data_IF_223468613290
#
_entry.id   IF_223468613290
#
_cell.length_a   1.000
_cell.length_b   1.000
_cell.length_c   1.000
_cell.angle_alpha   90.00
_cell.angle_beta   90.00
_cell.angle_gamma   90.00
#
_symmetry.space_group_name_H-M   'P 1'
#
loop_
_entity.id
_entity.type
_entity.pdbx_description
1 polymer ?
#
# COMPACT_ATOMS: atom_id res chain seq x y z
N UNK A 1 8.24 23.61 -53.47
CA UNK A 1 7.83 22.46 -53.35
C UNK A 1 9.53 21.96 -52.29
N UNK A 2 10.56 22.52 -52.09
CA UNK A 2 11.43 22.72 -51.14
C UNK A 2 11.00 23.41 -49.89
N UNK A 3 11.27 24.74 -49.72
CA UNK A 3 10.67 25.63 -48.66
C UNK A 3 9.25 24.87 -48.05
N UNK A 4 8.19 24.40 -48.71
CA UNK A 4 7.50 23.37 -47.78
C UNK A 4 7.92 22.46 -46.58
N UNK A 5 9.20 21.67 -47.18
CA UNK A 5 9.83 20.44 -46.51
C UNK A 5 10.30 21.11 -45.54
N UNK A 6 11.36 22.09 -45.51
CA UNK A 6 11.84 22.68 -44.79
C UNK A 6 10.93 23.10 -43.16
N UNK A 7 10.09 24.16 -43.45
CA UNK A 7 8.94 23.91 -42.65
C UNK A 7 8.47 23.09 -41.96
N UNK A 8 8.31 21.80 -42.49
CA UNK A 8 7.84 21.01 -41.93
C UNK A 8 8.65 19.97 -40.67
N UNK A 9 10.11 19.93 -41.66
CA UNK A 9 11.26 19.47 -40.66
C UNK A 9 11.52 20.60 -39.51
N UNK A 10 11.24 22.00 -39.35
CA UNK A 10 11.52 22.66 -38.15
C UNK A 10 10.19 22.32 -37.10
N UNK A 11 9.30 22.16 -38.03
CA UNK A 11 7.46 21.90 -36.91
C UNK A 11 8.19 20.50 -36.24
N UNK A 12 8.57 19.26 -37.32
CA UNK A 12 9.16 18.19 -36.48
C UNK A 12 10.40 18.60 -35.16
N UNK A 13 10.79 18.82 -35.48
CA UNK A 13 12.02 19.30 -34.81
C UNK A 13 11.91 20.23 -33.28
N UNK A 14 10.84 21.32 -33.37
CA UNK A 14 10.28 21.67 -32.39
C UNK A 14 9.38 20.55 -31.41
N UNK A 15 8.72 19.66 -32.29
CA UNK A 15 7.80 18.40 -31.32
C UNK A 15 8.76 17.85 -30.53
N UNK A 16 9.83 17.41 -31.64
CA UNK A 16 11.30 16.54 -30.54
C UNK A 16 11.21 17.81 -29.41
N UNK A 17 12.19 18.91 -29.64
CA UNK A 17 12.05 19.40 -28.02
C UNK A 17 10.88 19.87 -27.30
N UNK A 18 10.17 19.93 -27.52
CA UNK A 18 8.78 20.40 -26.07
C UNK A 18 8.50 18.66 -25.99
N UNK A 19 8.74 17.64 -26.63
CA UNK A 19 8.79 16.00 -25.75
C UNK A 19 9.98 15.94 -24.77
N UNK A 20 10.86 16.06 -25.33
CA UNK A 20 12.12 16.14 -24.55
C UNK A 20 11.93 16.80 -23.33
N UNK A 21 11.54 18.20 -23.19
CA UNK A 21 11.20 19.08 -22.19
C UNK A 21 10.36 18.25 -21.09
N UNK A 22 8.90 18.29 -21.43
CA UNK A 22 8.08 17.65 -21.11
C UNK A 22 8.78 16.34 -19.97
N UNK A 23 9.59 14.87 -20.61
CA UNK A 23 10.06 14.39 -20.13
C UNK A 23 11.25 14.77 -19.11
N UNK A 24 11.70 16.09 -18.98
CA UNK A 24 13.11 16.01 -18.18
C UNK A 24 11.84 16.94 -16.89
N UNK A 25 11.03 17.44 -17.58
CA UNK A 25 10.31 18.28 -16.24
C UNK A 25 9.01 17.09 -15.30
N UNK A 26 8.95 15.68 -16.51
CA UNK A 26 8.23 14.85 -15.71
C UNK A 26 8.60 13.82 -14.92
N UNK A 27 10.42 13.99 -14.90
CA UNK A 27 11.22 13.01 -13.79
C UNK A 27 11.34 13.67 -12.44
N UNK A 28 11.35 14.39 -11.70
CA UNK A 28 11.16 15.04 -10.50
C UNK A 28 9.75 14.86 -9.69
N UNK A 29 8.73 14.84 -10.71
CA UNK A 29 7.37 14.13 -10.23
C UNK A 29 7.22 12.54 -10.13
N UNK A 30 7.66 11.45 -11.02
CA UNK A 30 7.96 10.50 -10.87
C UNK A 30 8.60 9.98 -9.43
N UNK A 31 10.07 10.55 -9.46
CA UNK A 31 10.51 10.93 -8.15
C UNK A 31 9.86 11.13 -6.80
N UNK A 32 9.42 12.11 -6.93
CA UNK A 32 8.47 12.11 -5.89
C UNK A 32 7.41 11.57 -5.55
N UNK A 33 6.55 10.68 -6.38
CA UNK A 33 5.55 9.51 -6.18
C UNK A 33 6.59 8.60 -5.79
N UNK A 34 7.34 7.63 -6.06
CA UNK A 34 8.38 6.98 -5.43
C UNK A 34 8.86 7.20 -4.04
N UNK A 35 9.27 8.17 -4.07
CA UNK A 35 9.58 8.84 -2.48
C UNK A 35 8.44 8.52 -1.31
N UNK A 36 6.99 8.77 -1.99
CA UNK A 36 5.50 8.77 -1.35
C UNK A 36 5.29 7.74 -1.23
N UNK A 37 5.58 7.02 -2.28
CA UNK A 37 4.87 5.27 -2.25
C UNK A 37 5.78 4.57 -0.85
N UNK A 38 7.43 4.94 -1.15
CA UNK A 38 8.16 4.17 -0.41
C UNK A 38 7.84 4.57 1.11
N UNK A 39 7.30 5.69 1.61
CA UNK A 39 6.83 5.92 2.97
C UNK A 39 5.34 5.46 3.18
N UNK A 40 4.62 5.53 2.05
CA UNK A 40 3.63 4.42 2.33
C UNK A 40 3.78 3.22 2.79
N UNK A 41 4.56 2.49 2.12
CA UNK A 41 5.03 1.26 2.22
C UNK A 41 5.63 1.00 3.30
N UNK A 42 6.68 1.76 4.26
CA UNK A 42 7.00 1.73 5.19
C UNK A 42 5.73 1.67 6.52
N UNK A 43 4.80 2.68 6.63
CA UNK A 43 4.12 3.15 7.43
C UNK A 43 2.86 2.03 7.40
N UNK A 44 2.53 1.45 6.16
CA UNK A 44 1.65 -0.02 6.11
C UNK A 44 2.17 -0.98 6.50
N UNK A 45 3.27 -0.97 6.75
CA UNK A 45 4.40 -2.36 7.12
C UNK A 45 4.09 -2.15 8.68
N UNK A 46 4.84 -0.90 9.48
CA UNK A 46 4.57 -0.64 10.47
C UNK A 46 3.30 -0.99 11.24
N UNK A 47 1.99 -0.49 10.47
CA UNK A 47 0.79 -0.68 11.05
C UNK A 47 0.02 -2.39 11.17
N UNK A 48 0.93 -3.13 10.08
CA UNK A 48 0.64 -4.21 10.05
C UNK A 48 1.15 -5.23 10.98
N UNK A 49 2.42 -4.59 11.92
CA UNK A 49 3.43 -4.93 12.86
C UNK A 49 2.81 -4.82 14.33
N UNK A 50 2.24 -3.39 14.25
CA UNK A 50 1.43 -2.70 15.28
C UNK A 50 0.22 -3.39 15.55
N UNK A 51 -0.72 -3.42 14.48
CA UNK A 51 -2.03 -4.54 14.95
C UNK A 51 -1.71 -6.05 15.11
N UNK A 52 -0.47 -7.09 14.48
CA UNK A 52 -0.25 -7.64 14.93
C UNK A 52 -0.18 -7.94 16.60
N UNK A 53 0.79 -7.45 17.21
CA UNK A 53 0.88 -7.00 18.67
C UNK A 53 -0.24 -6.95 19.46
N UNK A 54 -1.06 -6.01 18.61
CA UNK A 54 -2.44 -5.42 19.29
C UNK A 54 -3.20 -7.09 19.55
N UNK A 55 -3.29 -7.91 18.39
CA UNK A 55 -4.20 -9.21 17.96
C UNK A 55 -3.85 -10.45 19.38
N UNK A 56 -2.12 -10.19 18.99
CA UNK A 56 -1.38 -11.27 20.10
C UNK A 56 -1.69 -10.71 21.77
N UNK A 57 -2.02 -9.52 21.99
CA UNK A 57 -2.48 -9.22 23.23
C UNK A 57 -3.94 -9.07 23.50
N UNK A 58 -4.59 -9.12 22.77
CA UNK A 58 -5.99 -8.99 22.70
C UNK A 58 -6.29 -11.13 22.71
N UNK A 59 -5.64 -11.63 21.61
CA UNK A 59 -6.14 -13.17 21.93
C UNK A 59 -5.96 -13.70 23.10
N UNK A 60 -4.80 -12.98 23.76
CA UNK A 60 -3.96 -13.27 25.92
C UNK A 60 -5.63 -13.80 26.53
N UNK A 61 -6.27 -12.12 26.35
CA UNK A 61 -7.75 -11.56 26.74
C UNK A 61 -8.58 -13.00 26.24
N UNK A 62 -9.00 -13.23 25.55
CA UNK A 62 -10.12 -13.91 24.73
C UNK A 62 -9.19 -15.58 25.34
N UNK A 63 -7.90 -16.01 25.35
CA UNK A 63 -8.05 -16.91 25.93
C UNK A 63 -7.98 -17.73 27.51
N UNK A 64 -7.79 -15.93 27.99
CA UNK A 64 -8.31 -16.00 29.73
C UNK A 64 -9.56 -16.49 29.94
N UNK A 65 -10.50 -15.45 28.72
CA UNK A 65 -12.08 -15.80 29.53
C UNK A 65 -12.28 -16.94 28.80
N UNK A 66 -11.69 -18.05 27.51
CA UNK A 66 -12.15 -19.15 27.16
C UNK A 66 -11.96 -19.95 28.08
N UNK A 67 -11.00 -19.94 29.24
CA UNK A 67 -10.73 -21.07 30.26
C UNK A 67 -11.02 -20.22 31.61
N UNK A 68 -12.34 -19.68 31.61
CA UNK A 68 -13.27 -19.04 32.40
C UNK A 68 -14.77 -20.28 32.53
N UNK A 69 -15.69 -20.32 33.12
CA UNK A 69 -16.63 -21.27 32.96
C UNK A 69 -17.90 -19.95 32.77
N UNK A 70 -19.04 -20.76 32.51
CA UNK A 70 -20.45 -20.32 31.72
C UNK A 70 -20.07 -18.68 30.71
N UNK A 71 -20.97 -18.01 30.88
CA UNK A 71 -21.30 -16.73 29.74
C UNK A 71 -19.71 -16.55 29.56
N UNK A 72 -18.91 -16.29 30.26
CA UNK A 72 -17.66 -16.08 30.20
C UNK A 72 -16.98 -16.24 29.29
N UNK A 73 -16.93 -17.65 29.10
CA UNK A 73 -16.36 -18.75 27.74
C UNK A 73 -16.86 -18.61 26.64
N UNK A 74 -18.30 -18.25 26.52
CA UNK A 74 -18.64 -17.87 25.22
C UNK A 74 -18.24 -16.80 24.57
N UNK A 75 -17.89 -15.78 25.62
CA UNK A 75 -17.25 -14.40 25.13
C UNK A 75 -15.74 -14.67 24.85
N UNK A 76 -15.00 -15.27 25.48
CA UNK A 76 -13.75 -16.01 25.26
C UNK A 76 -13.68 -16.64 23.40
N UNK A 77 -14.53 -17.03 22.95
CA UNK A 77 -14.81 -17.50 22.17
C UNK A 77 -15.32 -17.01 20.76
N UNK A 78 -16.13 -15.99 21.06
CA UNK A 78 -16.06 -14.75 20.78
C UNK A 78 -15.28 -14.18 20.66
N UNK A 79 -14.44 -13.31 21.30
CA UNK A 79 -13.40 -12.82 20.82
C UNK A 79 -12.23 -13.31 20.11
N UNK A 80 -11.83 -14.71 20.65
CA UNK A 80 -11.20 -15.55 19.09
C UNK A 80 -11.36 -15.40 18.02
N UNK A 81 -12.94 -15.78 17.58
CA UNK A 81 -13.39 -15.19 16.30
C UNK A 81 -12.93 -14.19 15.90
N UNK A 82 -13.14 -12.86 16.36
CA UNK A 82 -12.46 -11.09 16.17
C UNK A 82 -11.59 -11.54 15.65
N UNK A 83 -10.07 -12.53 16.56
CA UNK A 83 -8.95 -11.57 16.58
C UNK A 83 -8.61 -12.67 15.33
N UNK A 84 -9.22 -14.01 14.82
CA UNK A 84 -8.91 -14.77 14.11
C UNK A 84 -9.46 -14.46 12.23
N UNK A 85 -10.64 -13.58 12.27
CA UNK A 85 -11.04 -12.84 10.99
C UNK A 85 -9.68 -11.43 10.72
N UNK A 86 -9.57 -10.31 12.11
CA UNK A 86 -8.54 -9.52 11.80
C UNK A 86 -7.22 -9.91 11.07
N UNK A 87 -6.61 -10.84 11.60
CA UNK A 87 -5.70 -11.52 11.48
C UNK A 87 -5.63 -11.76 9.78
N UNK A 88 -6.76 -12.78 9.38
CA UNK A 88 -6.85 -12.75 7.95
C UNK A 88 -7.07 -12.18 6.76
N UNK A 89 -7.42 -10.76 7.52
CA UNK A 89 -7.51 -9.43 6.62
C UNK A 89 -6.45 -9.37 6.49
N UNK A 90 -5.16 -9.00 7.61
CA UNK A 90 -3.83 -8.56 7.74
C UNK A 90 -2.73 -9.44 6.98
N UNK A 91 -3.07 -10.86 7.25
CA UNK A 91 -2.26 -11.58 6.46
C UNK A 91 -2.81 -12.58 5.35
N UNK A 92 -3.34 -11.98 4.31
CA UNK A 92 -4.17 -12.06 3.48
C UNK A 92 -3.54 -13.33 2.69
N UNK A 93 -4.75 -14.14 2.02
CA UNK A 93 -3.70 -15.76 1.41
C UNK A 93 -2.35 -14.72 0.62
N UNK A 94 -1.51 -15.71 1.15
CA UNK A 94 0.05 -15.74 0.13
C UNK A 94 -0.56 -15.41 -1.29
N UNK A 95 -0.24 -14.77 -1.94
CA UNK A 95 -0.08 -14.62 -3.33
C UNK A 95 1.13 -14.94 -3.61
N UNK A 96 1.11 -16.18 -3.80
CA UNK A 96 2.09 -16.97 -4.16
C UNK A 96 1.81 -16.24 -5.86
#
# INVERSE_FOLDING_TARGET
MEGSMEKESGALGGLFQHIIQDMKNGMPLWEDLITKATKLHSSLKATILAVTAYLEAFQKIADSATNARGATRDIGTALTRICLRHKAIINGPARN
#
